data_IF_954334146798
#
_entry.id   IF_954334146798
#
_cell.length_a   1.000
_cell.length_b   1.000
_cell.length_c   1.000
_cell.angle_alpha   90.00
_cell.angle_beta   90.00
_cell.angle_gamma   90.00
#
_symmetry.space_group_name_H-M   'P 1'
#
loop_
_entity.id
_entity.type
_entity.pdbx_description
1 polymer ?
#
# COMPACT_ATOMS: atom_id res chain seq x y z
N UNK A 1 12.04 12.83 13.37
CA UNK A 1 12.05 12.36 14.25
C UNK A 1 10.63 11.66 15.17
N UNK A 2 9.76 10.78 14.54
CA UNK A 2 8.32 10.82 15.57
C UNK A 2 8.45 10.17 16.77
N UNK A 3 8.20 10.99 17.44
CA UNK A 3 8.64 10.77 18.92
C UNK A 3 7.55 9.56 19.56
N UNK A 4 9.31 8.51 19.75
CA UNK A 4 8.71 7.12 20.29
C UNK A 4 7.73 6.80 21.19
N UNK A 5 6.87 7.74 21.72
CA UNK A 5 5.98 7.70 22.91
C UNK A 5 4.36 7.16 22.59
N UNK A 6 4.45 7.76 21.08
CA UNK A 6 2.79 7.27 21.03
C UNK A 6 2.49 6.02 20.29
N UNK A 7 3.76 5.15 20.81
CA UNK A 7 3.07 3.82 20.12
C UNK A 7 2.44 2.79 21.39
N UNK A 8 1.52 1.95 20.98
CA UNK A 8 0.54 1.11 22.05
C UNK A 8 1.55 0.24 22.57
N UNK A 9 2.67 -0.13 22.20
CA UNK A 9 3.83 -1.08 22.89
C UNK A 9 4.34 -0.04 24.13
N UNK A 10 4.36 0.79 24.33
CA UNK A 10 4.39 1.95 25.50
C UNK A 10 3.65 2.13 26.22
N UNK A 11 2.35 1.95 26.36
CA UNK A 11 1.68 2.17 26.88
C UNK A 11 1.17 1.20 27.98
N UNK A 12 0.66 1.72 29.38
CA UNK A 12 -0.16 0.53 30.25
C UNK A 12 -1.32 0.24 30.01
N UNK A 13 -1.44 -1.08 29.40
CA UNK A 13 -2.49 -1.58 28.92
C UNK A 13 -3.62 -2.50 29.75
N UNK A 14 -3.08 -2.65 31.51
CA UNK A 14 -3.99 -3.61 32.24
C UNK A 14 -5.18 -3.12 32.48
N UNK A 15 -5.99 -4.04 32.59
CA UNK A 15 -7.50 -3.71 32.34
C UNK A 15 -8.14 -2.62 32.02
N UNK A 16 -7.22 -2.19 30.56
CA UNK A 16 -7.94 -1.08 29.67
C UNK A 16 -8.61 -2.05 28.62
N UNK A 17 -9.80 -1.22 28.35
CA UNK A 17 -10.35 -1.49 26.78
C UNK A 17 -9.82 -0.73 25.67
N UNK A 18 -9.49 -1.31 24.87
CA UNK A 18 -9.09 -0.22 23.22
C UNK A 18 -9.70 -0.44 22.29
N UNK A 19 -10.49 0.16 22.31
CA UNK A 19 -10.70 0.50 20.22
C UNK A 19 -9.38 0.37 19.21
N UNK A 20 -9.87 -0.90 18.78
CA UNK A 20 -8.44 -1.20 17.87
C UNK A 20 -9.47 -1.07 16.53
N UNK A 21 -8.92 0.35 15.69
CA UNK A 21 -9.17 0.06 14.13
C UNK A 21 -7.86 -0.90 12.92
N UNK A 22 -8.62 -1.97 12.96
CA UNK A 22 -8.10 -2.98 11.69
C UNK A 22 -8.56 -2.71 10.14
N UNK A 23 -7.53 -3.28 9.82
CA UNK A 23 -8.47 -3.47 7.88
C UNK A 23 -8.85 -4.65 7.78
N UNK A 24 -9.86 -5.73 7.98
CA UNK A 24 -10.44 -6.50 7.66
C UNK A 24 -11.17 -6.99 6.45
N UNK A 25 -10.63 -5.91 5.29
CA UNK A 25 -11.28 -5.69 3.95
C UNK A 25 -10.56 -6.77 2.92
N UNK A 26 -10.84 -7.89 2.75
CA UNK A 26 -9.80 -8.82 2.10
C UNK A 26 -10.64 -9.57 1.44
N UNK A 27 -10.02 -10.04 0.09
CA UNK A 27 -10.96 -10.74 -0.84
C UNK A 27 -11.72 -12.02 -0.35
N UNK A 28 -13.42 -11.97 -0.50
CA UNK A 28 -13.58 -13.31 -0.49
C UNK A 28 -14.53 -13.72 -1.90
N UNK A 29 -14.12 -15.12 -1.87
CA UNK A 29 -14.39 -15.59 -3.32
C UNK A 29 -15.66 -16.76 -2.41
N UNK A 30 -17.00 -17.09 -2.77
CA UNK A 30 -17.81 -18.05 -2.40
C UNK A 30 -18.12 -18.42 -0.24
N UNK A 31 -17.49 -17.44 -0.07
CA UNK A 31 -17.60 -17.01 1.34
C UNK A 31 -15.97 -17.39 2.25
N UNK A 32 -14.96 -17.78 0.91
CA UNK A 32 -13.81 -18.15 1.40
C UNK A 32 -12.77 -17.14 1.25
N UNK A 33 -12.33 -16.45 2.24
CA UNK A 33 -11.11 -15.32 2.04
C UNK A 33 -10.14 -16.10 1.21
N UNK A 34 -9.63 -15.11 0.20
CA UNK A 34 -8.47 -15.55 -0.92
C UNK A 34 -7.23 -15.17 -0.72
N UNK A 35 -7.17 -14.26 0.60
CA UNK A 35 -6.05 -13.70 0.66
C UNK A 35 -5.85 -12.96 2.49
N UNK A 36 -5.32 -14.10 3.25
CA UNK A 36 -5.32 -13.08 4.84
C UNK A 36 -4.42 -13.03 5.12
N UNK A 37 -3.55 -12.09 4.38
CA UNK A 37 -2.23 -11.33 4.58
C UNK A 37 -2.78 -9.89 5.42
N UNK A 38 -3.69 -9.19 5.49
CA UNK A 38 -4.26 -8.58 6.09
C UNK A 38 -4.67 -8.47 7.79
N UNK A 39 -5.00 -9.82 7.77
CA UNK A 39 -5.75 -10.47 8.73
C UNK A 39 -4.57 -10.42 9.32
N UNK A 40 -3.42 -11.13 9.06
CA UNK A 40 -2.39 -11.78 9.72
C UNK A 40 -1.51 -10.43 10.09
N UNK A 41 -1.30 -9.67 9.27
CA UNK A 41 -0.75 -8.46 9.59
C UNK A 41 -1.02 -7.67 10.69
N UNK A 42 -2.07 -7.45 11.18
CA UNK A 42 -3.07 -7.00 12.36
C UNK A 42 -2.95 -7.41 13.60
N UNK A 43 -2.37 -9.57 13.69
CA UNK A 43 -2.19 -10.19 15.14
C UNK A 43 -1.19 -9.56 15.96
N UNK A 44 0.15 -9.36 15.07
CA UNK A 44 1.18 -8.40 16.38
C UNK A 44 0.46 -7.44 17.62
N UNK A 45 -0.03 -6.67 16.90
CA UNK A 45 -1.16 -6.09 17.37
C UNK A 45 -1.70 -6.13 18.84
N UNK A 46 -2.76 -7.28 18.25
CA UNK A 46 -3.88 -7.49 19.29
C UNK A 46 -3.21 -8.55 19.80
N UNK A 47 -1.90 -9.84 19.35
CA UNK A 47 -1.24 -9.99 20.78
C UNK A 47 -0.74 -9.36 21.78
N UNK A 48 0.03 -8.10 21.36
CA UNK A 48 0.64 -7.44 22.16
C UNK A 48 -0.50 -6.74 23.23
N UNK A 49 -1.74 -6.12 22.92
CA UNK A 49 -2.15 -5.76 23.67
C UNK A 49 -3.04 -7.08 24.84
N UNK A 50 -3.75 -8.43 24.40
CA UNK A 50 -3.80 -9.29 25.52
C UNK A 50 -2.91 -9.99 26.06
N UNK A 51 -1.64 -9.86 25.60
CA UNK A 51 -0.72 -10.28 26.52
C UNK A 51 -0.19 -9.88 27.35
N UNK A 52 -0.56 -8.00 27.26
CA UNK A 52 -0.17 -7.26 28.56
C UNK A 52 -1.68 -7.04 29.55
N UNK A 53 -2.73 -8.09 29.14
CA UNK A 53 -3.87 -7.51 30.14
C UNK A 53 -4.85 -6.91 29.89
N UNK A 54 -4.76 -6.55 28.50
CA UNK A 54 -5.34 -5.18 27.83
C UNK A 54 -6.63 -6.14 26.92
N UNK A 55 -7.94 -5.40 27.27
CA UNK A 55 -9.21 -5.79 26.59
C UNK A 55 -9.21 -5.37 25.24
N UNK A 56 -9.20 -6.13 24.06
CA UNK A 56 -9.22 -5.74 22.77
C UNK A 56 -11.05 -5.59 21.99
N UNK A 57 -11.32 -4.60 21.55
CA UNK A 57 -12.67 -3.87 20.73
C UNK A 57 -11.63 -4.02 19.45
N UNK A 58 -12.08 -4.68 18.18
CA UNK A 58 -11.68 -4.33 16.92
C UNK A 58 -12.95 -3.67 16.05
N UNK A 59 -12.60 -2.87 15.70
CA UNK A 59 -13.69 -2.55 14.13
C UNK A 59 -12.89 -1.94 13.17
N UNK A 60 -13.45 -2.56 11.94
CA UNK A 60 -12.84 -2.45 10.29
C UNK A 60 -14.12 -2.54 9.61
N UNK A 61 -14.01 -2.07 8.75
CA UNK A 61 -14.95 -1.85 7.50
C UNK A 61 -14.65 -3.39 6.40
N UNK A 62 -16.06 -3.42 6.13
CA UNK A 62 -15.71 -5.04 4.85
C UNK A 62 -16.79 -4.29 3.68
N UNK A 63 -15.80 -4.20 2.09
CA UNK A 63 -16.70 -4.00 0.72
C UNK A 63 -17.55 -2.82 1.17
N UNK A 64 -18.00 -2.14 0.49
CA UNK A 64 -18.62 -1.21 0.09
C UNK A 64 -20.56 -0.98 0.33
N UNK A 65 -21.28 -1.51 1.39
CA UNK A 65 -22.43 -1.56 1.75
C UNK A 65 -22.97 -0.38 1.39
N UNK A 66 -22.81 1.04 1.55
CA UNK A 66 -23.99 1.77 1.17
C UNK A 66 -24.26 2.55 2.38
N UNK A 67 -23.91 2.22 3.73
CA UNK A 67 -24.73 2.71 5.00
C UNK A 67 -26.06 1.53 5.17
N UNK A 68 -26.11 0.62 4.54
CA UNK A 68 -26.87 -0.54 4.88
C UNK A 68 -26.42 -1.26 5.50
N UNK A 69 -26.92 -2.27 6.29
CA UNK A 69 -26.95 -3.91 6.88
C UNK A 69 -27.19 -4.59 5.59
N UNK A 70 -26.38 -5.52 5.09
CA UNK A 70 -25.81 -6.59 3.96
C UNK A 70 -25.20 -7.58 4.80
N UNK A 71 -25.76 -9.24 4.96
CA UNK A 71 -24.95 -10.07 5.51
C UNK A 71 -23.67 -10.39 4.73
N UNK A 72 -23.69 -9.83 3.01
CA UNK A 72 -22.79 -10.19 2.58
C UNK A 72 -21.26 -9.48 2.67
N UNK A 73 -21.84 -8.01 3.56
CA UNK A 73 -20.91 -7.33 3.98
C UNK A 73 -20.40 -7.55 5.84
N UNK A 74 -21.02 -8.74 6.27
CA UNK A 74 -20.27 -8.92 7.79
C UNK A 74 -19.30 -9.43 7.64
N UNK A 75 -18.81 -8.74 9.30
CA UNK A 75 -17.71 -9.10 9.69
C UNK A 75 -17.82 -10.48 10.61
N UNK A 76 -18.95 -11.03 10.67
CA UNK A 76 -19.59 -12.38 11.42
C UNK A 76 -17.93 -13.50 10.56
N UNK A 77 -18.04 -13.32 9.72
CA UNK A 77 -17.16 -14.35 9.39
C UNK A 77 -15.27 -14.71 8.98
N UNK A 78 -15.13 -13.33 10.01
CA UNK A 78 -13.80 -12.60 10.30
C UNK A 78 -13.44 -12.86 11.79
N UNK A 79 -14.55 -13.31 12.45
CA UNK A 79 -14.69 -13.55 13.77
C UNK A 79 -13.81 -14.74 13.97
N UNK A 80 -14.23 -15.93 13.09
CA UNK A 80 -13.69 -17.21 13.27
C UNK A 80 -12.40 -17.44 12.45
N UNK A 81 -11.91 -16.62 11.66
CA UNK A 81 -10.43 -16.55 11.04
C UNK A 81 -9.97 -16.07 11.97
N UNK A 82 -9.95 -14.47 12.62
CA UNK A 82 -8.88 -14.10 13.59
C UNK A 82 -9.00 -15.02 15.31
N UNK A 83 -10.27 -15.87 15.73
CA UNK A 83 -9.90 -16.62 16.60
C UNK A 83 -9.22 -18.26 16.03
N UNK A 84 -9.10 -18.08 14.53
CA UNK A 84 -7.92 -19.38 14.88
C UNK A 84 -6.58 -18.89 14.79
N UNK A 85 -6.24 -17.33 14.12
CA UNK A 85 -4.74 -16.76 13.95
C UNK A 85 -4.34 -16.36 16.18
N UNK A 86 -5.35 -16.31 16.59
CA UNK A 86 -4.98 -15.71 17.62
C UNK A 86 -4.90 -16.87 19.25
N UNK A 87 -5.29 -17.58 18.11
CA UNK A 87 -5.31 -19.19 19.24
C UNK A 87 -6.56 -19.10 20.10
N UNK A 88 -7.56 -18.17 20.23
CA UNK A 88 -8.48 -18.18 21.03
C UNK A 88 -9.34 -17.17 20.61
N UNK A 89 -11.18 -17.82 21.11
CA UNK A 89 -12.34 -17.12 20.76
C UNK A 89 -11.77 -15.63 20.92
N UNK A 90 -12.86 -14.92 19.19
CA UNK A 90 -13.26 -14.07 19.41
C UNK A 90 -14.57 -13.72 19.52
N UNK A 91 -15.31 -12.58 20.46
CA UNK A 91 -16.98 -12.42 20.95
C UNK A 91 -17.13 -11.24 19.24
N UNK A 92 -18.11 -11.52 18.97
CA UNK A 92 -18.48 -11.23 18.20
C UNK A 92 -19.83 -10.12 18.16
N UNK A 93 -19.94 -8.72 18.11
CA UNK A 93 -21.25 -7.98 17.95
C UNK A 93 -22.06 -7.94 16.54
N UNK A 94 -22.81 -7.96 17.22
CA UNK A 94 -23.74 -7.31 16.10
C UNK A 94 -24.14 -6.28 15.03
N UNK A 95 -23.96 -4.93 16.11
CA UNK A 95 -23.89 -3.96 16.09
C UNK A 95 -22.12 -2.71 16.33
N UNK A 96 -21.93 -1.82 16.04
CA UNK A 96 -20.52 -1.23 16.73
C UNK A 96 -21.04 -0.15 17.22
N UNK A 97 -22.60 0.51 17.50
CA UNK A 97 -22.90 1.30 18.66
C UNK A 97 -24.20 0.76 19.37
N UNK A 98 -24.47 1.53 20.00
CA UNK A 98 -25.64 0.97 21.01
C UNK A 98 -25.27 0.49 22.20
N UNK A 99 -26.77 -0.13 23.23
CA UNK A 99 -26.95 -0.66 23.97
C UNK A 99 -25.98 -1.84 23.64
N UNK A 100 -26.15 -2.98 22.66
CA UNK A 100 -25.59 -3.95 22.82
C UNK A 100 -24.17 -4.09 22.47
N UNK A 101 -23.69 -3.23 21.89
CA UNK A 101 -22.34 -3.20 21.60
C UNK A 101 -21.87 -2.57 23.02
N UNK A 102 -22.36 -1.61 23.89
CA UNK A 102 -21.52 -1.18 25.19
C UNK A 102 -21.73 -2.24 25.81
N UNK A 103 -23.00 -3.05 26.29
CA UNK A 103 -22.56 -4.53 27.10
C UNK A 103 -22.06 -5.36 26.57
N UNK A 104 -21.63 -5.68 25.38
CA UNK A 104 -20.50 -6.44 25.13
C UNK A 104 -18.96 -5.77 25.30
N UNK A 105 -18.56 -4.48 25.67
CA UNK A 105 -17.16 -4.25 25.35
C UNK A 105 -17.10 -3.62 27.13
N UNK A 106 -18.48 -3.59 28.15
CA UNK A 106 -18.04 -3.58 29.55
C UNK A 106 -18.17 -5.04 29.99
N UNK A 107 -18.02 -6.02 28.95
CA UNK A 107 -18.47 -7.50 29.82
C UNK A 107 -17.45 -8.37 29.45
N UNK A 108 -16.36 -7.60 28.70
CA UNK A 108 -14.89 -8.19 28.31
C UNK A 108 -13.96 -8.35 29.74
N UNK A 109 -13.24 -9.55 29.66
CA UNK A 109 -12.18 -10.03 30.75
C UNK A 109 -10.90 -9.08 29.79
N UNK A 110 -9.67 -9.07 30.74
CA UNK A 110 -8.37 -9.22 30.47
C UNK A 110 -8.03 -10.34 29.78
N UNK A 111 -6.99 -9.29 28.31
CA UNK A 111 -6.97 -10.73 27.69
C UNK A 111 -8.13 -11.36 26.30
N UNK A 112 -8.94 -10.68 26.72
CA UNK A 112 -10.91 -11.22 25.89
C UNK A 112 -10.82 -10.10 24.22
N UNK A 113 -11.23 -10.81 23.27
CA UNK A 113 -11.07 -10.09 22.18
C UNK A 113 -12.48 -9.90 21.57
N UNK A 114 -13.24 -8.87 21.26
CA UNK A 114 -14.51 -8.74 20.56
C UNK A 114 -14.05 -8.02 19.12
N UNK A 115 -14.93 -8.61 18.24
CA UNK A 115 -14.94 -7.52 16.56
C UNK A 115 -16.58 -7.15 16.50
N UNK A 116 -16.85 -6.08 16.45
CA UNK A 116 -17.52 -5.22 15.85
C UNK A 116 -18.10 -5.47 14.76
N UNK A 117 -19.35 -5.20 14.74
CA UNK A 117 -19.65 -5.32 13.11
C UNK A 117 -19.48 -4.49 11.75
N UNK A 118 -19.54 -4.44 10.86
CA UNK A 118 -19.50 -3.47 9.99
C UNK A 118 -19.36 -2.12 9.47
N UNK A 119 -18.30 -1.37 10.41
CA UNK A 119 -18.66 0.25 10.36
C UNK A 119 -19.31 0.94 9.11
N UNK A 120 -18.90 0.60 8.15
CA UNK A 120 -20.08 0.56 6.92
C UNK A 120 -21.11 0.51 6.89
N UNK A 121 -21.96 -0.17 7.66
CA UNK A 121 -23.39 -0.06 7.58
C UNK A 121 -23.90 1.26 8.12
N UNK A 122 -23.27 1.84 8.67
CA UNK A 122 -23.50 3.32 8.93
C UNK A 122 -23.27 3.97 8.40
N UNK A 123 -23.98 5.17 7.76
CA UNK A 123 -23.77 6.47 6.81
C UNK A 123 -22.99 7.24 7.42
N UNK A 124 -22.89 7.58 8.83
CA UNK A 124 -22.48 8.19 9.63
C UNK A 124 -20.70 7.92 9.80
N UNK A 125 -20.46 7.05 9.56
CA UNK A 125 -19.00 6.50 9.57
C UNK A 125 -17.74 7.49 8.63
N UNK A 126 -18.64 7.20 7.51
CA UNK A 126 -18.11 7.54 6.12
C UNK A 126 -17.98 9.60 6.17
N UNK A 127 -18.78 10.02 6.73
CA UNK A 127 -19.77 11.42 7.18
C UNK A 127 -18.57 12.10 8.36
N UNK A 128 -17.59 10.96 8.90
CA UNK A 128 -16.64 11.73 10.24
C UNK A 128 -17.51 12.17 11.04
N UNK A 129 -19.07 11.51 11.32
CA UNK A 129 -20.40 11.76 11.97
C UNK A 129 -19.44 12.10 13.46
N UNK A 130 -19.70 13.13 14.36
CA UNK A 130 -19.14 13.64 15.84
C UNK A 130 -19.75 12.56 16.96
N UNK A 131 -21.18 12.47 16.24
CA UNK A 131 -22.17 11.76 17.50
C UNK A 131 -22.08 9.93 16.91
N UNK A 132 -21.47 9.87 16.39
CA UNK A 132 -21.11 7.92 15.92
C UNK A 132 -20.06 8.03 16.26
N UNK A 133 -18.95 8.73 16.00
CA UNK A 133 -17.68 8.49 16.85
C UNK A 133 -17.57 8.68 18.04
N UNK A 134 -18.24 9.45 19.18
CA UNK A 134 -18.87 9.11 20.48
C UNK A 134 -19.19 8.25 20.68
N UNK A 135 -20.58 7.80 20.11
CA UNK A 135 -20.89 6.30 20.49
C UNK A 135 -20.02 5.15 20.10
N UNK A 136 -18.75 4.92 19.14
CA UNK A 136 -18.01 4.01 18.48
C UNK A 136 -16.93 4.00 19.94
N UNK A 137 -16.89 5.49 20.91
CA UNK A 137 -15.84 5.30 21.73
C UNK A 137 -16.12 4.90 23.19
N UNK A 138 -17.42 4.96 23.23
CA UNK A 138 -17.96 4.60 24.65
C UNK A 138 -17.51 3.11 25.11
N UNK A 139 -17.41 3.24 26.20
CA UNK A 139 -16.41 1.33 26.94
C UNK A 139 -15.49 1.45 26.54
N UNK A 140 -14.54 2.22 25.85
CA UNK A 140 -12.89 2.15 25.71
C UNK A 140 -12.40 3.57 25.88
N UNK A 141 -10.99 2.64 26.98
CA UNK A 141 -9.94 4.19 27.25
C UNK A 141 -9.15 4.59 26.73
N UNK A 142 -9.05 3.30 25.50
CA UNK A 142 -7.67 4.10 24.36
C UNK A 142 -8.47 3.81 22.94
N UNK A 143 -7.24 4.66 22.15
CA UNK A 143 -7.75 3.91 20.46
C UNK A 143 -5.92 3.93 19.96
N UNK A 144 -6.19 2.76 19.15
CA UNK A 144 -5.19 2.38 18.56
C UNK A 144 -5.99 2.60 16.79
N UNK A 145 -4.90 3.06 16.16
CA UNK A 145 -4.93 3.29 14.76
C UNK A 145 -4.08 2.27 14.37
N UNK A 146 -4.49 0.59 13.64
CA UNK A 146 -3.36 -0.30 12.94
C UNK A 146 -3.55 -0.43 11.72
N UNK A 147 -4.41 0.48 11.28
CA UNK A 147 -4.79 0.30 9.72
C UNK A 147 -4.62 1.43 9.02
N UNK A 148 -3.45 1.32 8.27
CA UNK A 148 -2.40 2.47 7.50
C UNK A 148 -3.18 2.43 6.09
N UNK A 149 -4.12 1.13 5.68
CA UNK A 149 -4.31 1.19 4.56
C UNK A 149 -5.70 2.80 4.35
N UNK A 150 -6.08 2.64 5.48
CA UNK A 150 -7.83 3.55 5.79
C UNK A 150 -6.91 4.85 6.16
N UNK A 151 -5.54 4.95 6.50
CA UNK A 151 -5.44 6.37 7.21
C UNK A 151 -5.66 7.42 6.16
N UNK A 152 -6.01 7.39 4.85
CA UNK A 152 -5.88 8.59 4.27
C UNK A 152 -7.38 8.92 4.08
N UNK A 153 -7.91 8.81 4.72
CA UNK A 153 -9.39 9.14 5.20
C UNK A 153 -9.93 9.96 6.09
N UNK A 154 -10.73 10.41 6.35
CA UNK A 154 -11.64 11.17 7.18
C UNK A 154 -12.69 10.84 7.28
N UNK A 155 -12.60 9.87 8.41
CA UNK A 155 -13.64 8.83 8.72
C UNK A 155 -13.92 8.42 10.26
N UNK A 156 -14.96 8.36 10.67
CA UNK A 156 -15.31 8.53 12.61
C UNK A 156 -14.51 7.63 12.92
N UNK A 157 -14.26 6.34 12.75
CA UNK A 157 -13.47 5.26 13.47
C UNK A 157 -11.69 5.66 12.96
N UNK A 158 -11.48 6.26 12.22
CA UNK A 158 -10.09 6.93 11.80
C UNK A 158 -9.85 8.15 12.44
N UNK A 159 -10.17 9.26 12.25
CA UNK A 159 -10.60 10.66 12.73
C UNK A 159 -10.85 11.19 14.46
N UNK A 160 -12.33 10.56 13.93
CA UNK A 160 -13.20 11.45 14.84
C UNK A 160 -13.23 10.73 16.58
N UNK A 161 -13.13 9.31 16.39
CA UNK A 161 -12.82 9.05 17.30
C UNK A 161 -11.55 9.08 18.66
N UNK A 162 -10.53 10.08 17.33
CA UNK A 162 -9.44 10.63 18.59
C UNK A 162 -10.14 11.82 18.98
N UNK A 163 -10.82 12.53 19.05
CA UNK A 163 -11.39 13.80 19.72
C UNK A 163 -11.91 12.94 21.35
N UNK A 164 -12.11 11.38 21.18
CA UNK A 164 -12.78 11.67 22.59
C UNK A 164 -12.17 10.42 23.30
N UNK A 165 -10.90 9.63 22.76
CA UNK A 165 -9.92 8.93 23.16
C UNK A 165 -8.43 9.18 23.08
N UNK A 166 -7.75 8.96 24.04
CA UNK A 166 -6.82 8.79 23.77
C UNK A 166 -5.96 7.98 22.52
N UNK A 167 -4.89 8.56 21.44
CA UNK A 167 -4.54 7.89 20.52
C UNK A 167 -3.43 7.25 20.24
N UNK A 168 -3.43 6.05 19.97
CA UNK A 168 -1.66 5.68 19.41
C UNK A 168 -1.44 4.80 18.48
N UNK A 169 -0.48 4.64 17.61
CA UNK A 169 -0.14 3.85 16.74
C UNK A 169 0.02 2.27 17.38
N UNK A 170 -0.56 1.44 16.26
CA UNK A 170 -0.27 0.12 16.19
C UNK A 170 1.23 -0.46 16.14
N UNK A 171 1.21 -1.48 15.83
CA UNK A 171 2.34 -2.32 15.74
C UNK A 171 2.62 -2.41 14.13
N UNK A 172 1.67 -2.52 12.98
CA UNK A 172 1.12 -2.73 12.20
C UNK A 172 1.53 -1.18 11.63
N UNK A 173 0.98 -0.22 11.72
CA UNK A 173 0.58 0.80 11.13
C UNK A 173 2.06 1.82 11.59
N UNK A 174 2.68 1.29 12.58
CA UNK A 174 4.07 1.97 12.59
C UNK A 174 5.20 1.31 12.25
N UNK A 175 5.18 -0.05 11.74
CA UNK A 175 6.21 -0.52 10.59
C UNK A 175 5.93 0.08 9.53
N UNK A 176 4.61 0.15 9.03
CA UNK A 176 4.16 0.73 7.82
C UNK A 176 4.89 2.32 7.10
N UNK A 177 4.70 2.68 8.44
CA UNK A 177 5.46 4.31 8.57
C UNK A 177 6.54 4.74 8.48
N UNK A 178 7.32 3.37 9.22
CA UNK A 178 9.07 3.36 9.73
C UNK A 178 9.84 3.02 7.90
N UNK A 179 8.76 2.28 7.51
CA UNK A 179 9.23 1.64 6.29
C UNK A 179 9.60 2.47 4.85
N UNK A 180 8.03 3.42 4.94
CA UNK A 180 8.04 4.96 4.05
C UNK A 180 8.82 5.75 4.27
N UNK A 181 9.35 5.72 5.77
CA UNK A 181 10.37 6.97 6.54
C UNK A 181 11.23 6.76 6.06
N UNK A 182 12.08 5.86 6.05
CA UNK A 182 13.49 5.14 5.67
C UNK A 182 13.55 5.48 3.96
N UNK A 183 12.69 5.26 3.63
CA UNK A 183 12.68 5.47 1.60
C UNK A 183 12.25 6.60 1.29
N UNK A 184 11.79 7.72 2.12
CA UNK A 184 11.39 8.96 1.46
C UNK A 184 11.80 9.96 2.38
N UNK A 185 12.12 9.64 3.68
CA UNK A 185 12.35 10.74 5.07
C UNK A 185 14.04 10.87 5.18
N UNK A 186 14.54 10.27 5.26
CA UNK A 186 16.03 9.52 5.64
C UNK A 186 16.06 8.89 4.75
N UNK A 187 16.18 8.48 3.60
CA UNK A 187 17.22 7.21 2.97
C UNK A 187 18.45 7.23 2.83
N UNK A 188 19.20 6.32 2.49
CA UNK A 188 20.32 5.41 2.40
C UNK A 188 20.71 5.73 1.16
N UNK A 189 21.91 6.87 0.80
CA UNK A 189 21.71 7.11 -0.33
C UNK A 189 23.13 6.12 -1.23
N UNK A 190 22.79 6.01 -2.54
CA UNK A 190 22.12 6.75 -3.68
C UNK A 190 20.67 5.69 -3.51
N UNK A 191 19.69 6.54 -3.97
CA UNK A 191 18.09 6.07 -3.87
C UNK A 191 17.41 6.09 -5.05
N UNK A 192 17.16 4.94 -5.67
CA UNK A 192 16.38 4.41 -6.78
C UNK A 192 14.74 4.60 -7.03
N UNK A 193 14.07 5.37 -7.84
CA UNK A 193 12.41 4.38 -7.75
C UNK A 193 11.93 4.03 -8.80
N UNK A 194 11.27 2.74 -8.73
CA UNK A 194 10.85 2.21 -9.98
C UNK A 194 9.24 2.80 -10.11
N UNK A 195 8.80 3.15 -11.06
CA UNK A 195 7.77 3.78 -11.33
C UNK A 195 7.32 3.24 -12.80
N UNK A 196 6.21 2.40 -12.45
CA UNK A 196 5.49 1.88 -13.58
C UNK A 196 4.04 1.84 -13.77
N UNK A 197 4.05 1.75 -14.82
CA UNK A 197 1.67 1.57 -15.25
C UNK A 197 1.40 1.97 -16.74
N UNK A 198 0.50 2.36 -16.42
CA UNK A 198 -0.32 2.19 -17.69
C UNK A 198 -0.35 4.31 -18.72
N UNK A 199 -0.45 5.28 -17.35
CA UNK A 199 -1.26 6.42 -17.03
C UNK A 199 0.02 7.18 -16.85
N UNK A 200 0.67 8.42 -17.72
CA UNK A 200 1.67 9.50 -16.49
C UNK A 200 0.26 10.38 -15.54
N UNK A 201 -0.27 10.63 -16.58
CA UNK A 201 -1.53 11.33 -15.69
C UNK A 201 -2.01 11.10 -14.33
N UNK A 202 -1.80 9.74 -13.99
CA UNK A 202 -2.24 9.32 -12.82
C UNK A 202 -1.21 9.08 -11.85
N UNK A 203 -0.06 10.02 -12.07
CA UNK A 203 1.02 9.30 -11.71
C UNK A 203 1.92 10.67 -11.61
N UNK A 204 1.35 11.96 -11.87
CA UNK A 204 2.27 12.79 -11.90
C UNK A 204 2.60 13.81 -10.45
N UNK A 205 1.76 13.28 -9.34
CA UNK A 205 2.01 13.78 -8.26
C UNK A 205 2.91 13.43 -7.53
N UNK A 206 3.00 11.79 -8.01
CA UNK A 206 3.88 11.01 -7.47
C UNK A 206 5.41 11.23 -7.75
N UNK A 207 5.55 11.35 -8.87
CA UNK A 207 6.78 11.80 -9.79
C UNK A 207 7.51 12.95 -9.43
N UNK A 208 6.45 13.84 -9.19
CA UNK A 208 6.88 15.16 -8.97
C UNK A 208 7.55 15.22 -7.41
N UNK A 209 6.60 14.91 -6.53
CA UNK A 209 6.96 14.32 -5.00
C UNK A 209 8.49 13.64 -5.15
N UNK A 210 8.58 12.97 -5.77
CA UNK A 210 9.93 12.32 -5.81
C UNK A 210 10.93 12.32 -6.55
N UNK A 211 11.02 13.21 -7.35
CA UNK A 211 12.12 13.76 -7.88
C UNK A 211 12.87 15.10 -7.14
N UNK A 212 12.44 15.14 -6.10
CA UNK A 212 13.15 16.16 -5.00
C UNK A 212 14.17 15.46 -3.51
N UNK A 213 13.54 13.97 -4.20
CA UNK A 213 14.22 12.92 -2.85
C UNK A 213 14.85 11.70 -3.92
N UNK A 214 14.94 11.49 -4.94
CA UNK A 214 15.46 10.18 -5.36
C UNK A 214 16.72 11.03 -6.52
N UNK A 215 17.91 9.90 -6.40
CA UNK A 215 19.09 10.19 -7.38
C UNK A 215 18.51 9.62 -8.70
N UNK A 216 17.62 8.46 -9.00
CA UNK A 216 17.51 7.92 -10.41
C UNK A 216 15.64 7.65 -10.16
N UNK A 217 14.95 7.87 -11.18
CA UNK A 217 13.90 7.28 -11.51
C UNK A 217 13.40 6.59 -12.74
N UNK A 218 13.73 5.32 -12.58
CA UNK A 218 13.20 4.31 -13.72
C UNK A 218 11.88 5.09 -14.10
N UNK A 219 11.43 5.36 -15.35
CA UNK A 219 9.92 4.73 -16.09
C UNK A 219 9.73 4.08 -16.56
N UNK A 220 8.64 3.22 -16.77
CA UNK A 220 8.63 1.89 -17.49
C UNK A 220 6.95 1.73 -17.31
N UNK A 221 6.79 0.23 -17.91
CA UNK A 221 5.41 -0.21 -18.53
C UNK A 221 4.59 0.99 -19.89
N UNK A 222 3.79 0.77 -19.96
CA UNK A 222 2.92 1.69 -20.93
C UNK A 222 3.34 3.64 -20.78
N UNK A 223 3.17 3.91 -19.24
CA UNK A 223 3.81 5.46 -19.50
C UNK A 223 4.72 5.64 -20.01
N UNK A 224 5.85 4.71 -20.08
CA UNK A 224 7.19 4.61 -20.61
C UNK A 224 7.38 5.54 -22.13
N UNK A 225 6.26 5.07 -22.77
CA UNK A 225 5.46 5.42 -24.00
C UNK A 225 5.56 7.19 -24.70
N UNK A 226 4.90 7.17 -23.34
CA UNK A 226 4.22 8.70 -23.57
C UNK A 226 5.96 9.38 -23.26
N UNK A 227 6.51 8.89 -22.49
CA UNK A 227 8.24 9.93 -22.56
C UNK A 227 8.75 9.93 -23.73
N UNK A 228 9.01 8.32 -24.20
CA UNK A 228 9.74 8.25 -25.53
C UNK A 228 8.96 9.12 -26.58
N UNK A 229 7.76 9.00 -26.94
CA UNK A 229 6.63 9.75 -27.59
C UNK A 229 7.30 11.63 -27.51
N UNK A 230 6.93 11.83 -26.05
CA UNK A 230 7.31 13.42 -25.97
C UNK A 230 8.92 13.75 -26.28
N UNK A 231 9.79 12.56 -26.05
CA UNK A 231 11.40 12.72 -26.69
C UNK A 231 11.23 12.59 -28.18
N UNK A 232 10.13 12.62 -29.12
CA UNK A 232 10.12 12.55 -30.61
C UNK A 232 10.42 11.05 -30.78
N UNK A 233 10.67 9.98 -30.30
CA UNK A 233 10.89 8.76 -30.55
C UNK A 233 9.41 7.77 -31.43
N UNK A 234 9.65 7.62 -32.09
CA UNK A 234 8.07 6.41 -33.05
C UNK A 234 7.98 5.11 -32.28
N UNK A 235 6.80 5.14 -31.87
CA UNK A 235 6.40 4.78 -30.89
C UNK A 235 5.19 2.97 -31.27
N UNK A 236 4.85 3.40 -32.32
CA UNK A 236 4.07 2.58 -33.21
C UNK A 236 2.91 2.70 -32.96
N UNK A 237 2.29 1.12 -32.40
CA UNK A 237 0.69 1.15 -31.66
C UNK A 237 1.16 1.08 -30.08
N UNK A 238 1.96 1.45 -29.64
CA UNK A 238 2.03 1.27 -28.71
C UNK A 238 1.09 2.16 -27.78
N UNK A 239 0.45 1.60 -26.70
CA UNK A 239 -0.50 2.92 -25.83
C UNK A 239 0.58 4.01 -25.17
N UNK A 240 0.29 4.73 -25.41
CA UNK A 240 0.24 6.23 -24.67
C UNK A 240 -0.53 7.62 -24.46
N UNK A 241 -0.15 8.71 -23.94
CA UNK A 241 -1.36 9.61 -23.88
C UNK A 241 -0.69 10.98 -23.77
N UNK A 242 -1.20 11.09 -25.71
CA UNK A 242 -1.14 11.79 -26.31
C UNK A 242 -1.54 13.04 -25.60
N UNK A 243 -2.54 13.23 -24.79
CA UNK A 243 -2.36 15.02 -23.99
C UNK A 243 -1.56 15.26 -22.76
N UNK A 244 -0.76 14.24 -22.50
CA UNK A 244 0.36 14.33 -21.47
C UNK A 244 1.87 14.51 -22.09
N UNK A 245 2.24 14.23 -23.13
CA UNK A 245 3.46 14.42 -23.60
C UNK A 245 4.01 15.92 -23.22
N UNK A 246 3.25 16.91 -23.13
CA UNK A 246 3.34 18.39 -22.82
C UNK A 246 4.04 17.91 -21.36
N UNK A 247 3.22 17.17 -20.51
CA UNK A 247 3.52 16.90 -19.19
C UNK A 247 5.02 16.11 -18.53
N UNK A 248 4.71 15.41 -19.65
CA UNK A 248 6.20 14.43 -19.62
C UNK A 248 7.40 15.10 -20.00
N UNK A 249 7.60 15.67 -20.83
CA UNK A 249 8.39 16.92 -20.80
C UNK A 249 8.78 17.74 -19.78
N UNK A 250 7.93 18.14 -19.08
CA UNK A 250 8.34 19.23 -17.81
C UNK A 250 8.56 18.21 -16.94
N UNK A 251 8.47 16.93 -16.83
CA UNK A 251 8.83 16.06 -15.84
C UNK A 251 10.43 16.27 -16.33
N UNK A 252 10.89 15.67 -17.31
CA UNK A 252 12.21 15.37 -17.68
C UNK A 252 12.93 16.72 -17.10
N UNK A 253 12.58 17.72 -17.61
CA UNK A 253 13.03 19.22 -17.39
C UNK A 253 13.38 19.10 -15.97
N UNK A 254 12.23 19.46 -15.20
CA UNK A 254 12.24 19.24 -13.69
C UNK A 254 13.48 17.61 -13.08
N UNK A 255 13.49 17.23 -13.63
CA UNK A 255 14.27 15.82 -13.30
C UNK A 255 16.10 16.46 -13.13
N UNK A 256 16.43 17.31 -14.09
CA UNK A 256 17.33 17.81 -14.51
C UNK A 256 17.71 18.71 -13.91
N UNK A 257 16.61 19.42 -13.28
CA UNK A 257 17.16 20.46 -12.51
C UNK A 257 17.21 20.10 -11.14
N UNK A 258 16.77 19.27 -10.67
CA UNK A 258 16.58 18.64 -9.06
C UNK A 258 18.20 17.61 -9.15
N UNK A 259 18.68 17.61 -10.26
CA UNK A 259 20.02 16.23 -9.89
C UNK A 259 19.18 14.95 -9.89
N UNK A 260 18.23 14.81 -10.55
CA UNK A 260 17.54 13.07 -10.18
C UNK A 260 17.38 12.81 -11.89
N UNK A 261 18.05 11.75 -11.89
CA UNK A 261 18.66 10.85 -13.40
C UNK A 261 17.05 10.56 -13.80
N UNK A 262 16.62 10.52 -14.89
CA UNK A 262 15.88 9.26 -15.48
C UNK A 262 15.74 8.22 -16.35
N UNK A 263 15.77 7.05 -15.62
CA UNK A 263 16.30 5.74 -16.85
C UNK A 263 14.84 5.62 -17.32
N UNK A 264 14.99 5.69 -18.89
CA UNK A 264 14.25 5.01 -19.53
C UNK A 264 14.44 4.02 -20.70
N UNK A 265 13.69 3.22 -20.95
CA UNK A 265 13.93 2.12 -21.92
C UNK A 265 14.51 2.77 -22.98
N UNK A 266 15.98 1.89 -23.22
CA UNK A 266 16.59 1.73 -24.40
C UNK A 266 16.68 1.07 -25.53
N UNK A 267 15.34 -0.62 -25.15
CA UNK A 267 15.08 -1.31 -25.86
C UNK A 267 13.70 -1.89 -25.58
N UNK A 268 12.79 -2.37 -25.81
CA UNK A 268 11.62 -2.97 -25.82
C UNK A 268 11.33 -4.12 -26.24
N UNK A 269 10.13 -4.76 -25.83
CA UNK A 269 9.79 -6.23 -26.35
C UNK A 269 8.65 -5.76 -27.24
N UNK A 270 8.36 -6.43 -28.21
CA UNK A 270 6.92 -5.85 -29.55
C UNK A 270 6.62 -7.06 -29.76
N UNK A 271 4.84 -6.66 -29.47
CA UNK A 271 4.27 -7.47 -30.33
C UNK A 271 2.96 -6.79 -31.27
N UNK A 272 2.57 -8.00 -32.31
CA UNK A 272 1.41 -7.42 -32.67
C UNK A 272 0.17 -7.54 -32.23
N UNK A 273 0.44 -8.41 -30.63
CA UNK A 273 -1.04 -8.27 -30.10
C UNK A 273 -0.22 -8.74 -28.42
N UNK A 274 -1.38 -8.29 -27.72
CA UNK A 274 -1.18 -8.68 -26.34
C UNK A 274 -2.09 -9.73 -26.19
N UNK A 275 -1.24 -10.93 -26.56
CA UNK A 275 -2.02 -12.20 -26.47
C UNK A 275 -0.82 -13.56 -25.36
N UNK A 276 -1.28 -14.12 -24.79
CA UNK A 276 -0.34 -15.48 -24.52
C UNK A 276 0.29 -15.76 -25.50
N UNK A 277 1.64 -16.08 -25.38
CA UNK A 277 2.47 -17.05 -26.12
C UNK A 277 2.86 -15.95 -27.61
N UNK A 278 2.40 -14.79 -27.78
CA UNK A 278 2.57 -13.86 -28.92
C UNK A 278 4.47 -14.20 -29.01
N UNK A 279 4.58 -14.01 -30.52
CA UNK A 279 5.84 -13.86 -31.14
C UNK A 279 6.21 -12.86 -30.78
N UNK A 280 7.16 -12.21 -30.03
CA UNK A 280 8.07 -11.33 -29.51
C UNK A 280 9.43 -10.70 -30.94
N UNK A 281 9.71 -9.31 -30.15
CA UNK A 281 10.92 -8.95 -31.18
C UNK A 281 11.51 -8.24 -30.17
N UNK A 282 12.73 -8.33 -29.59
CA UNK A 282 13.55 -7.17 -28.62
C UNK A 282 14.11 -6.14 -30.19
N UNK A 283 14.00 -4.70 -29.81
CA UNK A 283 14.69 -3.73 -31.17
C UNK A 283 14.65 -2.43 -29.82
N UNK A 284 15.83 -1.98 -30.44
CA UNK A 284 16.19 -0.71 -29.99
C UNK A 284 14.80 0.36 -29.90
N UNK A 285 14.60 1.44 -28.82
CA UNK A 285 13.69 2.49 -29.32
C UNK A 285 13.37 3.28 -30.52
N UNK A 286 14.70 3.55 -31.17
CA UNK A 286 14.92 4.22 -32.59
C UNK A 286 14.44 3.03 -33.89
N UNK A 287 13.92 1.56 -33.73
CA UNK A 287 13.58 0.95 -34.46
C UNK A 287 11.48 0.57 -33.86
N UNK A 288 11.03 1.11 -33.70
CA UNK A 288 9.80 0.27 -33.25
C UNK A 288 8.53 0.65 -34.38
N UNK A 289 8.17 -0.54 -35.45
CA UNK A 289 7.96 -0.60 -36.58
C UNK A 289 6.31 0.19 -36.13
N UNK A 290 5.53 0.57 -36.97
CA UNK A 290 4.45 1.14 -37.15
C UNK A 290 3.14 0.03 -36.61
N UNK A 291 3.35 -1.07 -37.22
CA UNK A 291 1.93 -1.83 -36.93
C UNK A 291 2.43 -2.64 -35.47
N UNK A 292 3.33 -2.44 -34.70
CA UNK A 292 3.89 -3.35 -33.84
C UNK A 292 3.48 -2.28 -32.34
N UNK A 293 3.55 -2.69 -30.94
CA UNK A 293 3.16 -2.49 -29.64
C UNK A 293 4.77 -2.91 -28.96
N UNK A 294 5.01 -2.07 -28.26
CA UNK A 294 6.36 -2.20 -27.24
C UNK A 294 4.91 -2.61 -25.52
N UNK A 295 4.87 -3.75 -25.31
CA UNK A 295 4.60 -4.48 -24.02
C UNK A 295 5.53 -4.56 -23.33
N UNK A 296 6.89 -4.82 -23.13
CA UNK A 296 7.70 -4.80 -22.51
C UNK A 296 9.16 -4.40 -22.18
N UNK A 297 10.28 -4.51 -21.10
CA UNK A 297 11.66 -3.66 -21.32
C UNK A 297 12.42 -4.32 -22.19
N UNK A 298 13.29 -4.36 -23.01
CA UNK A 298 14.33 -5.85 -23.46
C UNK A 298 15.32 -5.50 -22.60
N UNK A 299 16.53 -6.70 -22.95
CA UNK A 299 17.69 -7.13 -22.21
C UNK A 299 19.05 -5.64 -21.82
N UNK A 300 18.88 -4.71 -22.62
CA UNK A 300 19.81 -3.65 -22.96
C UNK A 300 19.24 -2.73 -21.31
N UNK A 301 17.79 -2.27 -21.63
CA UNK A 301 16.84 -1.70 -20.45
C UNK A 301 16.83 -2.18 -18.94
N UNK A 302 16.95 -3.96 -18.88
CA UNK A 302 17.17 -4.35 -17.56
C UNK A 302 18.76 -4.18 -17.07
N UNK A 303 19.55 -4.39 -18.37
CA UNK A 303 20.84 -4.59 -17.66
C UNK A 303 21.42 -3.06 -16.87
N UNK A 304 20.55 -1.92 -17.84
CA UNK A 304 20.87 -0.76 -17.41
C UNK A 304 20.40 -0.15 -16.05
N UNK A 305 18.92 -0.84 -15.47
CA UNK A 305 18.09 -0.65 -14.42
C UNK A 305 18.97 -1.72 -13.88
N UNK A 306 20.05 -2.81 -13.62
CA UNK A 306 20.56 -3.67 -12.81
C UNK A 306 21.70 -2.89 -12.38
N UNK A 307 22.86 -1.96 -13.09
CA UNK A 307 23.57 -0.82 -12.82
C UNK A 307 22.96 0.02 -11.68
N UNK A 308 21.97 0.47 -12.08
CA UNK A 308 21.92 1.36 -11.13
C UNK A 308 20.98 0.75 -9.60
N UNK A 309 20.72 -0.56 -9.71
CA UNK A 309 20.30 -0.91 -8.84
C UNK A 309 21.77 -1.84 -8.08
N UNK A 310 22.39 -2.10 -8.53
CA UNK A 310 23.59 -2.05 -8.03
C UNK A 310 24.84 -0.88 -7.06
N UNK A 311 23.97 -0.01 -7.88
CA UNK A 311 24.85 1.05 -7.18
C UNK A 311 24.22 1.54 -5.65
N UNK A 312 22.56 1.72 -5.49
CA UNK A 312 21.94 1.95 -4.84
C UNK A 312 21.74 1.50 -3.86
N UNK A 313 21.24 2.41 -2.43
CA UNK A 313 21.15 1.72 -1.13
C UNK A 313 20.13 1.58 -0.92
N UNK A 314 18.94 2.73 -1.22
CA UNK A 314 17.57 2.15 -1.20
C UNK A 314 16.82 2.00 -2.72
N UNK A 315 16.09 1.47 -2.54
CA UNK A 315 15.08 1.14 -3.72
C UNK A 315 13.11 1.47 -3.36
N UNK A 316 12.74 2.31 -4.15
CA UNK A 316 11.26 2.42 -3.97
C UNK A 316 10.70 1.67 -5.34
N UNK A 317 9.40 0.77 -5.07
CA UNK A 317 9.21 0.16 -6.44
C UNK A 317 7.05 0.19 -6.57
N UNK A 318 6.95 1.03 -7.60
CA UNK A 318 5.36 1.23 -7.75
C UNK A 318 5.06 1.03 -8.69
N UNK A 319 4.31 -0.09 -9.13
CA UNK A 319 3.94 -0.57 -10.78
C UNK A 319 5.08 -1.16 -11.93
N UNK A 320 4.31 -2.21 -12.38
CA UNK A 320 5.35 -3.46 -13.21
C UNK A 320 5.87 -2.41 -14.31
N UNK A 321 6.84 -3.16 -15.00
CA UNK A 321 7.69 -3.17 -15.83
C UNK A 321 7.28 -3.14 -17.24
N UNK A 322 6.47 -4.20 -17.34
CA UNK A 322 5.72 -4.56 -18.42
C UNK A 322 4.04 -4.99 -18.49
N UNK A 323 3.56 -5.50 -19.82
CA UNK A 323 2.12 -5.89 -18.91
C UNK A 323 2.67 -7.60 -18.65
N UNK A 324 2.45 -7.50 -17.72
CA UNK A 324 3.06 -8.42 -16.44
C UNK A 324 2.02 -9.37 -16.60
N UNK A 325 0.92 -9.25 -16.84
CA UNK A 325 -0.27 -10.61 -16.36
C UNK A 325 -0.38 -11.36 -17.84
N UNK A 326 0.14 -10.70 -18.69
CA UNK A 326 0.53 -11.71 -20.09
C UNK A 326 2.13 -11.93 -20.25
N UNK A 327 2.27 -13.63 -20.24
CA UNK A 327 3.48 -14.07 -20.92
C UNK A 327 3.49 -14.24 -22.24
N UNK A 328 4.36 -13.50 -22.92
CA UNK A 328 6.34 -13.68 -22.03
C UNK A 328 6.13 -11.87 -21.82
N UNK A 329 5.16 -10.63 -21.93
CA UNK A 329 5.82 -9.86 -21.66
C UNK A 329 5.73 -9.62 -19.54
N UNK A 330 5.74 -10.43 -19.22
CA UNK A 330 6.35 -10.35 -17.69
C UNK A 330 7.94 -10.38 -17.55
N UNK A 331 8.34 -10.49 -18.11
CA UNK A 331 10.40 -11.02 -18.39
C UNK A 331 10.98 -10.38 -17.62
N UNK A 332 10.69 -8.75 -18.12
CA UNK A 332 11.35 -7.69 -17.98
C UNK A 332 11.27 -7.19 -16.54
N UNK A 333 9.76 -7.37 -15.77
CA UNK A 333 9.77 -7.09 -14.03
C UNK A 333 9.76 -8.46 -13.99
N UNK A 334 10.16 -9.37 -13.72
CA UNK A 334 10.43 -10.61 -13.13
C UNK A 334 11.71 -10.59 -13.15
N UNK A 335 12.79 -10.45 -13.80
CA UNK A 335 14.52 -10.29 -13.87
C UNK A 335 14.49 -9.06 -13.06
N UNK A 336 14.50 -7.54 -13.29
CA UNK A 336 14.32 -7.08 -11.76
C UNK A 336 14.01 -7.08 -11.05
N UNK A 337 12.65 -8.08 -10.21
CA UNK A 337 12.39 -7.91 -9.20
C UNK A 337 13.45 -9.17 -8.59
N UNK A 338 14.17 -9.96 -9.56
CA UNK A 338 15.04 -11.44 -8.82
C UNK A 338 16.20 -10.01 -8.91
N UNK A 339 16.80 -9.36 -9.17
CA UNK A 339 17.82 -8.53 -9.27
C UNK A 339 17.76 -7.85 -7.81
N UNK A 340 16.49 -6.94 -7.64
CA UNK A 340 16.11 -5.85 -5.81
C UNK A 340 16.38 -7.67 -5.56
N UNK A 341 15.28 -8.71 -5.06
CA UNK A 341 15.12 -9.69 -4.45
C UNK A 341 16.92 -10.22 -3.77
N UNK A 342 17.62 -10.36 -4.84
CA UNK A 342 19.13 -10.83 -4.21
C UNK A 342 19.19 -9.79 -3.15
N UNK A 343 19.84 -8.26 -3.95
CA UNK A 343 20.32 -7.14 -3.35
C UNK A 343 19.75 -7.00 -1.89
N UNK A 344 18.59 -7.69 -1.93
CA UNK A 344 18.05 -7.32 -0.62
C UNK A 344 18.43 -8.47 0.22
N UNK A 345 18.25 -9.64 -0.07
CA UNK A 345 18.83 -10.96 0.80
C UNK A 345 20.72 -10.45 1.47
N UNK A 346 21.39 -10.20 0.30
CA UNK A 346 22.33 -9.26 0.59
C UNK A 346 22.39 -8.55 1.64
N UNK A 347 21.68 -7.67 1.77
CA UNK A 347 21.35 -6.19 2.97
C UNK A 347 22.53 -5.26 2.42
N UNK A 348 22.57 -5.58 0.92
CA UNK A 348 23.25 -4.54 0.23
C UNK A 348 22.28 -3.42 -0.38
N UNK A 349 20.83 -3.70 -0.21
CA UNK A 349 19.85 -2.92 -0.69
C UNK A 349 18.73 -2.36 0.28
N UNK A 350 18.31 -1.76 0.41
CA UNK A 350 16.63 -1.54 0.93
C UNK A 350 15.74 -1.34 0.24
N UNK A 351 14.91 -2.23 0.09
CA UNK A 351 13.86 -2.33 -0.84
C UNK A 351 12.47 -2.36 -0.42
N UNK A 352 11.79 -1.20 -0.96
CA UNK A 352 10.05 -0.96 -0.44
C UNK A 352 9.20 -0.68 -1.57
N UNK A 353 8.43 -2.03 -1.79
CA UNK A 353 7.31 -1.50 -2.62
C UNK A 353 5.71 -1.53 -2.29
N UNK A 354 5.35 -1.61 -3.05
CA UNK A 354 3.75 -1.24 -3.32
C UNK A 354 2.85 -0.56 -4.10
N UNK A 355 1.67 -1.17 -4.31
CA UNK A 355 0.86 -1.25 -5.15
C UNK A 355 0.04 -2.05 -5.61
N UNK A 356 -1.29 -2.87 -6.23
CA UNK A 356 -1.80 -3.84 -6.11
C UNK A 356 -1.13 -4.67 -6.87
N UNK A 357 -1.04 -4.03 -8.46
CA UNK A 357 -0.22 -4.20 -10.04
C UNK A 357 1.05 -4.88 -9.35
N UNK A 358 1.69 -3.75 -8.38
CA UNK A 358 3.12 -4.27 -7.98
C UNK A 358 3.51 -5.69 -7.30
N UNK A 359 2.11 -5.45 -6.55
CA UNK A 359 2.34 -7.01 -5.47
C UNK A 359 2.25 -7.83 -6.12
N UNK A 360 1.17 -8.02 -7.33
CA UNK A 360 0.92 -9.44 -8.00
C UNK A 360 1.96 -9.73 -8.86
N UNK A 361 3.01 -8.34 -9.42
CA UNK A 361 4.06 -8.78 -10.22
C UNK A 361 4.92 -9.77 -9.54
N UNK A 362 5.35 -8.85 -8.10
CA UNK A 362 6.17 -9.62 -7.27
C UNK A 362 5.85 -11.21 -6.55
N UNK A 363 4.43 -11.33 -6.80
CA UNK A 363 4.01 -12.68 -6.46
C UNK A 363 4.36 -13.71 -7.18
N UNK A 364 4.31 -13.13 -8.38
CA UNK A 364 4.59 -13.84 -9.76
C UNK A 364 5.45 -14.37 -10.06
N UNK A 365 6.89 -13.36 -9.68
CA UNK A 365 8.03 -13.80 -9.54
C UNK A 365 8.78 -14.61 -8.43
N UNK A 366 7.83 -15.03 -7.68
CA UNK A 366 8.42 -15.45 -6.26
C UNK A 366 9.01 -15.07 -5.40
N UNK A 367 9.21 -13.60 -5.48
CA UNK A 367 9.96 -12.73 -4.48
C UNK A 367 9.67 -12.04 -3.34
N UNK A 368 8.26 -11.96 -2.96
CA UNK A 368 7.68 -10.44 -2.42
C UNK A 368 8.21 -10.72 -0.92
N UNK A 369 8.82 -12.07 -0.47
CA UNK A 369 9.06 -12.28 0.85
C UNK A 369 10.64 -11.85 1.02
N UNK A 370 11.05 -11.41 0.16
CA UNK A 370 12.45 -11.24 -0.23
C UNK A 370 13.24 -9.32 0.06
N UNK A 371 11.72 -8.48 -0.18
CA UNK A 371 11.76 -7.26 -0.17
C UNK A 371 11.83 -6.68 1.30
N UNK A 372 12.50 -5.61 1.57
CA UNK A 372 12.67 -5.54 2.91
C UNK A 372 11.01 -5.11 3.63
N UNK A 373 10.22 -4.28 2.65
CA UNK A 373 9.05 -4.48 2.78
C UNK A 373 8.26 -3.87 1.55
N UNK A 374 6.52 -4.70 1.68
CA UNK A 374 5.57 -4.33 0.80
C UNK A 374 4.09 -4.39 1.62
N UNK A 375 3.70 -3.36 0.63
CA UNK A 375 2.62 -2.14 1.36
C UNK A 375 2.11 -2.68 0.77
N UNK A 376 0.68 -3.44 1.67
CA UNK A 376 -0.61 -3.64 0.89
C UNK A 376 -1.34 -2.59 0.92
N UNK A 377 -1.15 -1.75 1.34
CA UNK A 377 -2.02 -0.58 1.97
C UNK A 377 -2.70 0.43 0.62
N UNK A 378 -2.53 0.19 -0.89
CA UNK A 378 -3.14 0.60 -1.95
C UNK A 378 -3.28 2.05 -1.87
N UNK A 379 -4.63 2.64 -1.71
CA UNK A 379 -4.49 4.24 -2.00
C UNK A 379 -3.56 4.89 -1.16
N UNK A 380 -3.79 4.63 0.34
CA UNK A 380 -2.83 5.45 1.39
C UNK A 380 -1.41 5.54 0.89
N UNK A 381 -0.94 4.34 0.26
CA UNK A 381 0.56 4.11 0.08
C UNK A 381 0.71 5.09 -1.52
N UNK A 382 -0.04 5.26 -2.09
CA UNK A 382 0.04 6.27 -3.09
C UNK A 382 0.14 7.36 -2.78
N UNK A 383 -0.76 7.49 -1.91
CA UNK A 383 -0.67 9.46 -1.75
C UNK A 383 0.38 9.73 -0.55
N UNK A 384 0.79 8.97 0.19
CA UNK A 384 1.95 9.20 1.11
C UNK A 384 3.09 9.16 0.20
N UNK A 385 3.36 8.55 -1.32
CA UNK A 385 4.30 8.77 -2.15
C UNK A 385 4.05 10.04 -2.57
N UNK A 386 2.75 10.68 -2.69
CA UNK A 386 2.46 11.82 -3.35
C UNK A 386 2.85 12.95 -2.35
N UNK A 387 3.57 13.26 -1.28
CA UNK A 387 3.67 13.98 -0.42
C UNK A 387 2.96 14.42 0.27
N UNK A 388 1.21 13.52 0.00
CA UNK A 388 0.03 14.41 1.23
C UNK A 388 0.32 13.50 2.38
N UNK A 389 0.20 14.90 3.73
CA UNK A 389 -0.82 14.55 4.66
C UNK A 389 -1.74 13.76 4.86
N UNK A 390 -1.84 12.07 5.85
CA UNK A 390 -2.69 11.29 5.66
C UNK A 390 -3.58 11.79 6.86
N UNK A 391 -4.52 11.94 6.70
CA UNK A 391 -5.68 12.32 8.21
C UNK A 391 -5.38 11.52 9.42
N UNK A 392 -5.53 10.22 9.08
CA UNK A 392 -5.64 8.88 10.30
C UNK A 392 -4.16 8.74 11.02
N UNK A 393 -3.13 9.53 10.76
CA UNK A 393 -1.85 9.97 10.81
C UNK A 393 -1.74 11.11 11.75
N UNK A 394 -1.85 11.91 11.05
CA UNK A 394 -2.02 13.35 11.09
C UNK A 394 -2.00 13.91 12.82
N UNK A 395 -3.62 13.27 13.05
CA UNK A 395 -4.76 13.28 14.30
C UNK A 395 -3.62 12.71 15.38
N UNK A 396 -2.98 11.59 15.27
CA UNK A 396 -2.16 10.65 15.83
C UNK A 396 -0.76 11.33 16.57
N UNK A 397 -0.09 12.61 15.48
CA UNK A 397 0.99 13.20 16.07
C UNK A 397 0.16 14.53 16.78
N UNK A 398 -0.92 14.86 17.39
CA UNK A 398 -1.56 16.47 17.33
C UNK A 398 -1.65 15.90 19.24
N UNK A 399 -1.66 14.59 19.46
CA UNK A 399 -2.27 13.88 20.85
C UNK A 399 -0.94 14.49 21.39
N UNK A 400 0.38 14.99 21.22
CA UNK A 400 1.47 14.97 21.78
C UNK A 400 1.76 16.27 22.44
#
# INVERSE_FOLDING_TARGET
MTTLSNNVINQKLENKTLLVRVDLNVPVLNGNVQDDTRIKSVVPSIKHIINNRGKVVLCSHFGRPGGEENKKYSLKPMSEILSKELNQRVIFSSSCVGEEAIKKKNSLKEGEVLLLENLRFHKSEEKNDIEFSKNLSLGCAMYVNDAFSCSHRNHSSITGVTDFLPSFFGIHLKKEIDALENVLVDPKKPVVSIIGGSKVSTKIGIISNLLKKMDYIVISGAMANTFLAAMGNEIGKSLYEKEALGIANEILEKGSKNNCKFILPEDVILSKKLEKNSKTLNVDINSIPDDMMALDIGKKTVNNIKKVVDDCKTLLWNGPLGAFEVNPFDNGTNEVAKIVSTKTKEKSLISVAGGGDTISALNNAGVTDNFSYVSTAGGAFLEWLEGKRLPGISVLHKQN
#
